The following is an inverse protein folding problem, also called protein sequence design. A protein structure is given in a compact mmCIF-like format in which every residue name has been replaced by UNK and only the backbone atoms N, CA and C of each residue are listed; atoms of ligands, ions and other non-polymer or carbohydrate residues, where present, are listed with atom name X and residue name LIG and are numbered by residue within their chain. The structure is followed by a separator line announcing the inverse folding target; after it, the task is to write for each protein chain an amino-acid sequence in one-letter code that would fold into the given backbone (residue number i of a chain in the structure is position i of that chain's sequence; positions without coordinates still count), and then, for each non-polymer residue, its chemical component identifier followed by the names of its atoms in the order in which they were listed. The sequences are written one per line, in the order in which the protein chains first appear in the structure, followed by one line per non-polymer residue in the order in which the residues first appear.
data_IF_681914765685
#
_entry.id   IF_681914765685
#
_cell.length_a   1.000
_cell.length_b   1.000
_cell.length_c   1.000
_cell.angle_alpha   90.00
_cell.angle_beta   90.00
_cell.angle_gamma   90.00
#
_symmetry.space_group_name_H-M   'P 1'
#
loop_
_entity.id
_entity.type
_entity.pdbx_description
1 polymer ?
#
# COMPACT_ATOMS: atom_id res chain seq x y z
N UNK A 1 -79.57 -35.62 7.06
CA UNK A 1 -78.39 -36.31 8.12
C UNK A 1 -77.30 -36.22 7.92
N UNK A 2 -76.35 -35.60 8.57
CA UNK A 2 -74.51 -35.22 8.28
C UNK A 2 -74.11 -34.45 7.92
N UNK A 3 -73.28 -33.71 7.33
CA UNK A 3 -72.30 -33.08 7.23
C UNK A 3 -71.71 -33.56 6.08
N UNK A 4 -70.55 -32.44 5.64
CA UNK A 4 -69.63 -31.55 5.96
C UNK A 4 -68.98 -30.73 4.74
N UNK A 5 -68.01 -29.48 5.10
CA UNK A 5 -67.95 -28.38 4.66
C UNK A 5 -66.63 -28.16 3.08
N UNK A 6 -67.05 -27.47 2.67
CA UNK A 6 -65.71 -26.33 2.48
C UNK A 6 -64.43 -26.98 0.94
N UNK A 7 -64.69 -26.59 0.03
CA UNK A 7 -63.68 -25.53 -0.68
C UNK A 7 -63.43 -25.31 -1.98
N UNK A 8 -63.61 -23.51 -2.29
CA UNK A 8 -63.08 -23.03 -3.15
C UNK A 8 -62.57 -23.26 -4.60
N UNK A 9 -62.99 -21.78 -4.95
CA UNK A 9 -62.03 -21.29 -6.44
C UNK A 9 -63.00 -21.75 -8.20
N UNK A 10 -63.75 -21.03 -8.03
CA UNK A 10 -63.74 -19.89 -9.23
C UNK A 10 -62.78 -19.65 -10.29
N UNK A 11 -63.52 -19.96 -11.70
CA UNK A 11 -63.61 -19.01 -12.87
C UNK A 11 -62.51 -19.31 -13.91
N UNK A 12 -63.01 -19.94 -14.71
CA UNK A 12 -62.90 -19.38 -16.31
C UNK A 12 -62.06 -18.93 -17.12
N UNK A 13 -61.13 -19.29 -18.18
CA UNK A 13 -61.76 -19.29 -19.34
C UNK A 13 -61.73 -18.26 -20.12
N UNK A 14 -61.15 -17.96 -21.00
CA UNK A 14 -60.81 -17.66 -22.88
C UNK A 14 -60.73 -16.64 -23.34
N UNK A 15 -59.28 -16.66 -24.20
CA UNK A 15 -59.65 -15.71 -25.68
C UNK A 15 -59.09 -13.88 -25.56
N UNK A 16 -58.18 -13.48 -26.19
CA UNK A 16 -57.79 -13.37 -27.78
C UNK A 16 -56.84 -12.03 -27.68
N UNK A 17 -55.83 -12.12 -28.97
CA UNK A 17 -55.41 -11.78 -30.13
C UNK A 17 -54.90 -10.00 -30.20
N UNK A 18 -54.48 -9.68 -30.68
CA UNK A 18 -54.17 -8.79 -31.52
C UNK A 18 -52.66 -7.92 -30.41
N UNK A 19 -51.88 -6.99 -30.36
CA UNK A 19 -51.52 -6.08 -31.23
C UNK A 19 -49.93 -5.75 -30.75
N UNK A 20 -49.33 -5.62 -32.38
CA UNK A 20 -47.91 -4.99 -32.80
C UNK A 20 -47.77 -3.57 -32.14
N UNK A 21 -47.28 -3.61 -31.11
CA UNK A 21 -46.94 -1.60 -31.00
C UNK A 21 -45.74 -1.73 -30.95
N UNK A 22 -45.30 -0.62 -32.47
CA UNK A 22 -43.75 0.26 -32.55
C UNK A 22 -43.87 1.08 -31.32
N UNK A 23 -43.08 0.88 -29.97
CA UNK A 23 -42.65 2.05 -29.42
C UNK A 23 -41.54 2.91 -30.39
N UNK A 24 -41.69 3.92 -31.10
CA UNK A 24 -40.07 4.47 -30.95
C UNK A 24 -39.72 5.84 -29.47
N UNK A 25 -38.60 4.53 -29.37
CA UNK A 25 -37.93 5.19 -28.16
C UNK A 25 -36.99 6.59 -29.04
N UNK A 26 -37.49 7.61 -28.62
CA UNK A 26 -36.67 8.43 -28.40
C UNK A 26 -35.12 8.58 -28.26
N UNK A 27 -34.67 8.65 -28.60
CA UNK A 27 -32.89 8.94 -27.90
C UNK A 27 -32.72 10.46 -27.52
N UNK A 28 -33.27 10.21 -26.23
CA UNK A 28 -32.33 11.63 -25.70
C UNK A 28 -31.29 11.81 -25.94
N UNK A 29 -30.66 12.70 -26.16
CA UNK A 29 -29.33 13.00 -26.41
C UNK A 29 -28.85 13.47 -25.08
N UNK A 30 -28.40 12.12 -24.54
CA UNK A 30 -27.50 12.25 -23.57
C UNK A 30 -25.90 12.93 -23.47
N UNK A 31 -26.04 14.18 -22.77
CA UNK A 31 -24.86 14.95 -22.49
C UNK A 31 -23.63 13.79 -22.53
N UNK A 32 -22.23 14.47 -23.18
CA UNK A 32 -21.06 13.42 -23.14
C UNK A 32 -20.93 13.68 -21.82
N UNK A 33 -21.25 12.53 -20.82
CA UNK A 33 -20.20 12.19 -19.58
C UNK A 33 -19.23 12.03 -20.12
N UNK A 34 -17.79 12.91 -19.54
CA UNK A 34 -16.84 12.28 -19.83
C UNK A 34 -16.71 10.95 -18.84
N UNK A 35 -16.26 10.15 -19.24
CA UNK A 35 -16.28 9.02 -18.34
C UNK A 35 -15.13 9.38 -17.58
N UNK A 36 -15.01 9.24 -16.20
CA UNK A 36 -13.99 9.11 -15.34
C UNK A 36 -13.61 8.03 -15.47
N UNK A 37 -12.29 7.62 -16.55
CA UNK A 37 -11.91 6.23 -16.30
C UNK A 37 -12.16 5.99 -14.55
N UNK A 38 -12.13 4.73 -14.58
CA UNK A 38 -11.76 4.04 -12.97
C UNK A 38 -10.53 4.47 -13.34
N UNK A 39 -9.95 5.20 -11.97
CA UNK A 39 -8.21 4.70 -11.54
C UNK A 39 -7.61 3.36 -11.75
N UNK A 40 -7.06 3.01 -13.28
CA UNK A 40 -6.55 2.13 -13.81
C UNK A 40 -5.11 2.12 -13.84
N UNK A 41 -4.63 0.72 -13.41
CA UNK A 41 -3.42 -0.29 -13.45
C UNK A 41 -2.51 0.70 -14.08
N UNK A 42 -1.48 0.58 -13.06
CA UNK A 42 -0.25 0.73 -14.23
C UNK A 42 1.10 0.65 -13.24
N UNK A 43 1.54 -0.82 -13.31
CA UNK A 43 2.84 -1.21 -13.35
C UNK A 43 4.20 -0.36 -13.98
N UNK A 44 3.58 0.73 -14.97
CA UNK A 44 4.31 1.76 -15.01
C UNK A 44 4.59 2.87 -14.27
N UNK A 45 4.20 3.02 -13.32
CA UNK A 45 3.92 3.80 -12.51
C UNK A 45 5.10 3.51 -11.05
N UNK A 46 4.85 2.06 -11.07
CA UNK A 46 6.60 1.65 -10.13
C UNK A 46 7.19 1.57 -10.80
N UNK A 47 7.40 1.74 -12.36
CA UNK A 47 9.00 1.12 -12.95
C UNK A 47 9.59 2.65 -13.31
N UNK A 48 8.04 3.83 -13.39
CA UNK A 48 8.79 5.11 -13.51
C UNK A 48 9.20 5.59 -12.93
N UNK A 49 8.57 5.45 -11.25
CA UNK A 49 9.09 5.58 -9.91
C UNK A 49 10.58 5.20 -8.79
N UNK A 50 10.35 3.88 -9.51
CA UNK A 50 11.40 3.17 -9.01
C UNK A 50 12.51 2.58 -10.07
N UNK A 51 14.01 3.06 -9.87
CA UNK A 51 14.80 2.83 -10.81
C UNK A 51 14.83 1.03 -10.83
N UNK A 52 15.27 0.54 -12.13
CA UNK A 52 14.99 -0.60 -12.25
C UNK A 52 16.04 -1.97 -11.38
N UNK A 53 17.34 -1.16 -10.83
CA UNK A 53 18.54 -1.04 -10.05
C UNK A 53 17.85 -1.51 -9.05
N UNK A 54 17.20 -0.96 -8.28
CA UNK A 54 16.46 -1.03 -6.67
C UNK A 54 15.33 -2.63 -6.88
N UNK A 55 14.78 -2.55 -8.14
CA UNK A 55 14.09 -3.96 -8.03
C UNK A 55 15.33 -4.99 -8.13
N UNK A 56 16.66 -4.85 -8.79
CA UNK A 56 17.80 -5.83 -8.36
C UNK A 56 18.07 -6.10 -7.11
N UNK A 57 18.23 -5.30 -6.59
CA UNK A 57 18.54 -5.24 -5.06
C UNK A 57 17.69 -5.29 -4.31
N UNK A 58 16.46 -5.18 -4.01
CA UNK A 58 14.92 -6.18 -3.61
C UNK A 58 14.87 -7.44 -3.81
N UNK A 59 15.37 -8.08 -5.10
CA UNK A 59 15.46 -9.22 -5.35
C UNK A 59 16.62 -9.90 -4.68
N UNK A 60 18.08 -9.45 -4.70
CA UNK A 60 19.04 -10.05 -4.11
C UNK A 60 18.91 -9.95 -2.36
N UNK A 61 17.87 -8.93 -1.78
CA UNK A 61 17.66 -8.92 -0.05
C UNK A 61 16.28 -10.18 0.01
N UNK A 62 16.22 -10.73 -1.44
CA UNK A 62 14.80 -11.66 -1.33
C UNK A 62 13.61 -11.23 -0.35
N UNK A 63 13.63 -9.60 -0.78
CA UNK A 63 12.45 -8.78 0.00
C UNK A 63 10.74 -9.50 -0.40
N UNK A 64 9.92 -9.85 0.32
CA UNK A 64 8.88 -10.50 0.37
C UNK A 64 7.25 -9.57 -0.28
N UNK A 65 7.95 -9.35 -1.47
CA UNK A 65 6.76 -8.32 -2.24
C UNK A 65 5.53 -8.85 -1.97
N UNK A 66 4.54 -8.83 -1.81
CA UNK A 66 2.67 -9.11 -1.94
C UNK A 66 2.26 -8.27 -3.49
N UNK A 67 1.96 -9.73 -4.08
CA UNK A 67 1.42 -8.83 -5.51
C UNK A 67 -0.07 -8.72 -5.58
N UNK A 68 -0.96 -8.33 -6.22
CA UNK A 68 -2.47 -8.20 -5.89
C UNK A 68 -3.07 -6.51 -6.24
N UNK A 69 -4.10 -6.11 -6.60
CA UNK A 69 -4.68 -5.29 -7.02
C UNK A 69 -5.59 -4.98 -6.23
N UNK A 70 -5.73 -5.29 -5.00
CA UNK A 70 -6.80 -5.31 -3.79
C UNK A 70 -6.36 -5.16 -2.02
N UNK A 71 -5.39 -4.42 -2.01
CA UNK A 71 -4.62 -4.10 -1.08
C UNK A 71 -5.75 -3.67 0.57
N UNK A 72 -5.41 -4.02 1.67
CA UNK A 72 -5.96 -3.30 2.84
C UNK A 72 -5.83 -2.20 2.69
N UNK A 73 -6.72 -1.34 3.39
CA UNK A 73 -6.03 0.62 3.97
C UNK A 73 -5.25 0.32 5.03
N UNK A 74 -3.98 0.74 4.59
CA UNK A 74 -2.62 0.72 6.00
C UNK A 74 -2.88 1.67 6.70
N UNK A 75 -3.75 2.83 6.32
CA UNK A 75 -4.15 4.24 7.06
C UNK A 75 -3.48 3.80 8.32
N UNK A 76 -2.84 5.16 9.17
CA UNK A 76 -1.99 4.80 10.43
C UNK A 76 -0.83 5.03 10.59
N UNK A 77 -0.56 5.03 11.90
CA UNK A 77 1.19 5.21 12.42
C UNK A 77 1.43 3.94 12.91
N UNK A 78 2.44 3.33 12.92
CA UNK A 78 2.77 2.07 13.53
C UNK A 78 3.88 2.34 13.67
N UNK A 79 4.31 1.65 15.11
CA UNK A 79 5.86 1.52 16.11
C UNK A 79 6.62 0.35 15.61
N UNK A 80 7.43 0.59 14.75
CA UNK A 80 8.99 -0.38 14.78
C UNK A 80 9.49 -0.77 15.82
N UNK A 81 9.72 -1.43 16.73
CA UNK A 81 10.16 -2.00 17.37
C UNK A 81 10.69 -3.26 18.26
N UNK A 82 11.59 -3.85 18.11
CA UNK A 82 13.02 -3.35 17.84
C UNK A 82 13.19 -3.66 16.07
N UNK A 83 13.75 -2.54 15.58
CA UNK A 83 14.56 -2.63 14.30
C UNK A 83 15.47 -3.11 13.87
N UNK A 84 15.13 -4.65 13.43
CA UNK A 84 16.34 -5.45 13.23
C UNK A 84 16.83 -5.88 11.75
N UNK A 85 18.19 -5.97 11.31
CA UNK A 85 18.92 -6.00 10.16
C UNK A 85 18.77 -7.56 10.07
N UNK A 86 18.19 -7.71 8.96
CA UNK A 86 17.29 -9.04 8.18
C UNK A 86 18.58 -9.94 7.25
N UNK A 87 18.66 -8.57 6.40
CA UNK A 87 19.85 -8.46 4.97
C UNK A 87 20.54 -7.35 4.83
N UNK A 88 21.60 -7.43 4.45
CA UNK A 88 22.43 -6.23 3.52
C UNK A 88 23.00 -6.70 2.00
N UNK A 89 23.23 -5.45 1.18
CA UNK A 89 24.33 -5.36 0.40
C UNK A 89 25.89 -4.75 0.75
N UNK A 90 25.89 -4.49 2.31
CA UNK A 90 26.45 -3.13 2.51
C UNK A 90 27.78 -4.11 2.92
N UNK A 91 28.75 -4.00 3.00
CA UNK A 91 30.03 -4.60 3.44
C UNK A 91 30.45 -4.15 4.68
N UNK A 92 30.54 -5.58 5.52
CA UNK A 92 30.52 -5.50 6.77
C UNK A 92 29.22 -5.14 7.91
N UNK A 93 28.23 -4.52 7.17
CA UNK A 93 26.92 -4.86 8.01
C UNK A 93 26.82 -5.93 9.26
N UNK A 94 26.43 -6.17 10.28
CA UNK A 94 25.86 -7.09 11.11
C UNK A 94 24.69 -7.86 11.38
N UNK A 95 24.78 -8.91 10.27
CA UNK A 95 22.29 -9.06 10.53
C UNK A 95 22.69 -9.45 12.17
N UNK A 96 21.37 -9.20 12.01
CA UNK A 96 20.48 -8.99 13.35
C UNK A 96 20.96 -7.80 14.06
N UNK A 97 21.81 -7.44 14.03
CA UNK A 97 22.29 -6.46 14.88
C UNK A 97 20.71 -5.32 14.69
N UNK A 98 20.68 -4.41 15.35
CA UNK A 98 19.39 -3.71 16.00
C UNK A 98 19.93 -1.97 15.53
N UNK A 99 19.00 -1.71 14.23
CA UNK A 99 18.72 0.14 14.31
C UNK A 99 17.58 0.53 15.22
N UNK A 100 18.08 1.91 14.76
CA UNK A 100 17.14 2.74 15.70
C UNK A 100 15.57 2.34 15.54
N UNK A 101 14.45 2.63 16.01
CA UNK A 101 13.65 2.91 16.75
C UNK A 101 12.76 3.87 15.71
N UNK A 102 11.89 3.40 14.93
CA UNK A 102 10.80 4.78 13.97
C UNK A 102 9.19 4.67 14.39
N UNK A 103 8.66 5.84 14.20
CA UNK A 103 6.94 5.57 13.96
C UNK A 103 7.29 5.79 12.26
N UNK A 104 6.53 4.46 12.00
CA UNK A 104 5.66 4.66 10.20
C UNK A 104 4.37 5.30 10.00
N UNK A 105 4.24 6.40 9.13
CA UNK A 105 2.91 6.54 9.40
C UNK A 105 2.65 6.24 7.63
N UNK A 106 1.47 5.92 7.53
CA UNK A 106 0.92 6.03 6.51
C UNK A 106 -0.06 6.95 5.97
N UNK A 107 -0.51 7.72 5.44
CA UNK A 107 -1.25 8.52 5.41
C UNK A 107 -1.80 8.74 3.83
N UNK A 108 -3.34 8.15 3.35
CA UNK A 108 -4.06 8.33 2.39
C UNK A 108 -4.68 9.92 2.17
N UNK A 109 -4.83 10.82 1.03
CA UNK A 109 -5.71 11.91 1.27
C UNK A 109 -6.89 11.66 1.10
N UNK A 110 -7.09 10.24 0.61
CA UNK A 110 -9.13 10.09 0.18
C UNK A 110 -9.14 8.85 0.50
N UNK A 111 -10.43 8.14 1.40
CA UNK A 111 -10.97 6.67 1.34
C UNK A 111 -10.79 6.33 -0.10
N UNK A 112 -10.13 5.61 -0.36
CA UNK A 112 -10.48 4.44 -1.35
C UNK A 112 -9.26 4.90 -2.33
N UNK A 113 -7.80 5.76 -2.17
CA UNK A 113 -6.84 6.22 -2.86
C UNK A 113 -5.76 5.13 -2.90
N UNK A 114 -5.17 4.63 -4.08
CA UNK A 114 -4.33 3.77 -3.73
C UNK A 114 -2.33 4.75 -3.80
N UNK A 115 -2.55 6.00 -4.08
CA UNK A 115 -1.95 6.82 -3.34
C UNK A 115 -1.73 7.58 -1.78
N UNK A 116 -0.33 7.32 -1.01
CA UNK A 116 -0.18 7.17 0.49
C UNK A 116 0.84 8.36 0.29
N UNK A 117 0.79 9.59 1.41
CA UNK A 117 1.87 10.01 1.68
C UNK A 117 2.61 8.90 3.22
N UNK A 118 3.67 8.85 2.65
CA UNK A 118 4.87 7.71 3.39
C UNK A 118 5.53 8.69 4.67
N UNK A 119 5.50 8.84 5.88
CA UNK A 119 6.55 9.21 6.98
C UNK A 119 6.85 8.46 7.48
N UNK A 120 8.25 8.84 7.97
CA UNK A 120 8.83 7.92 9.28
C UNK A 120 9.76 8.70 10.23
N UNK A 121 10.02 8.90 11.36
CA UNK A 121 10.61 9.51 12.02
C UNK A 121 10.91 8.75 13.49
N UNK A 122 12.11 9.24 13.65
CA UNK A 122 13.32 8.44 14.46
C UNK A 122 13.99 9.04 15.63
N UNK A 123 13.24 9.34 16.88
CA UNK A 123 13.34 10.38 17.60
C UNK A 123 14.32 9.02 18.78
N UNK A 124 15.44 9.05 18.75
CA UNK A 124 16.33 9.88 18.87
C UNK A 124 17.33 10.18 17.78
N UNK A 125 17.35 9.71 17.02
CA UNK A 125 18.62 10.38 15.89
C UNK A 125 17.82 11.41 14.76
N UNK A 126 16.71 11.73 15.04
CA UNK A 126 16.16 13.45 14.13
C UNK A 126 16.35 13.13 12.64
N UNK A 127 15.34 11.58 12.70
CA UNK A 127 15.78 11.21 10.67
C UNK A 127 13.98 11.30 10.34
N UNK A 128 13.82 12.64 9.91
CA UNK A 128 12.36 12.52 9.00
C UNK A 128 12.33 11.89 7.77
N UNK A 129 12.04 10.79 7.55
CA UNK A 129 11.98 10.62 6.15
C UNK A 129 10.21 11.04 5.65
N UNK A 130 10.25 11.07 4.43
CA UNK A 130 8.79 12.33 3.78
C UNK A 130 9.00 11.48 2.06
N UNK A 131 7.66 11.41 2.27
CA UNK A 131 7.49 10.78 0.74
C UNK A 131 6.20 10.74 0.03
N UNK A 132 5.92 12.42 -0.85
CA UNK A 132 4.69 12.76 -0.76
C UNK A 132 3.62 11.86 -1.89
N UNK A 133 4.05 10.78 -2.80
CA UNK A 133 3.75 9.58 -3.41
C UNK A 133 4.09 8.20 -2.83
N UNK A 134 3.44 7.55 -2.80
CA UNK A 134 3.78 6.24 -2.48
C UNK A 134 2.46 5.08 -3.07
N UNK A 135 2.93 4.03 -3.54
CA UNK A 135 2.43 3.24 -4.49
C UNK A 135 2.01 1.87 -3.75
N UNK A 136 0.86 1.38 -3.42
CA UNK A 136 0.27 0.02 -2.63
C UNK A 136 0.27 -1.30 -3.01
N UNK A 137 0.29 -2.33 -3.39
CA UNK A 137 -0.10 -3.37 -3.87
C UNK A 137 -0.61 -4.25 -2.58
N UNK A 138 -1.33 -5.60 -2.79
CA UNK A 138 -1.93 -6.37 -2.20
C UNK A 138 -3.27 -7.15 -2.19
N UNK A 139 -3.34 -7.98 -1.10
CA UNK A 139 -5.00 -8.86 -1.43
C UNK A 139 -5.15 -9.35 0.09
N UNK A 140 -6.47 -8.84 0.45
CA UNK A 140 -7.08 -9.11 1.81
C UNK A 140 -5.99 -8.40 2.66
N UNK A 141 -5.83 -8.84 3.37
CA UNK A 141 -4.51 -8.07 4.28
C UNK A 141 -3.38 -8.31 4.47
N UNK A 142 -2.85 -8.33 3.50
CA UNK A 142 -1.09 -8.65 3.27
C UNK A 142 -0.55 -7.55 1.63
N UNK A 143 -0.01 -6.59 2.68
CA UNK A 143 0.33 -5.48 1.66
C UNK A 143 1.90 -5.79 1.25
N UNK A 144 1.88 -4.75 0.02
CA UNK A 144 3.16 -4.13 0.20
C UNK A 144 3.08 -2.76 -0.37
N UNK A 145 3.98 -1.54 0.28
CA UNK A 145 4.08 0.01 -0.32
C UNK A 145 5.34 0.19 -0.68
N UNK A 146 5.40 0.51 -1.67
CA UNK A 146 6.30 1.41 -2.49
C UNK A 146 6.83 3.14 -2.37
N UNK A 147 7.81 2.85 -1.91
CA UNK A 147 7.93 4.68 -1.92
C UNK A 147 9.26 5.60 -1.94
N UNK A 148 9.81 6.60 -2.72
CA UNK A 148 10.65 7.07 -3.26
C UNK A 148 10.69 8.53 -1.80
N UNK A 149 11.76 8.03 -1.23
CA UNK A 149 11.40 8.63 0.30
C UNK A 149 13.00 9.50 0.34
N UNK A 150 12.50 11.10 0.64
CA UNK A 150 13.61 12.15 0.87
C UNK A 150 13.55 12.15 2.40
N UNK A 151 14.90 11.49 2.92
CA UNK A 151 15.02 11.49 4.46
C UNK A 151 16.11 12.65 5.12
N UNK A 152 15.24 13.64 5.88
CA UNK A 152 16.61 15.01 6.36
C UNK A 152 17.17 14.15 7.69
N UNK A 153 18.32 14.64 7.99
CA UNK A 153 19.24 14.47 9.66
C UNK A 153 19.19 15.66 9.59
N UNK A 154 18.32 16.09 10.71
CA UNK A 154 18.22 17.06 11.33
C UNK A 154 19.24 17.86 11.92
N UNK A 155 20.37 17.06 12.74
CA UNK A 155 21.36 17.07 13.74
C UNK A 155 22.17 17.47 12.97
N UNK A 156 22.89 16.53 11.57
CA UNK A 156 24.01 16.71 10.75
C UNK A 156 23.70 17.84 9.63
N UNK A 157 22.21 17.86 9.27
CA UNK A 157 21.67 18.94 8.47
C UNK A 157 22.22 18.65 6.98
N UNK A 158 21.87 17.07 6.68
CA UNK A 158 22.31 16.98 5.38
C UNK A 158 20.75 15.87 4.88
N UNK A 159 20.49 15.33 3.98
CA UNK A 159 19.95 14.59 3.50
C UNK A 159 19.76 13.23 2.58
N UNK A 160 19.11 12.57 1.90
CA UNK A 160 19.47 11.18 1.29
C UNK A 160 18.24 11.16 0.66
N UNK A 161 18.14 10.16 -0.72
CA UNK A 161 16.97 9.78 -1.29
C UNK A 161 17.25 8.68 -1.16
N UNK A 162 16.37 7.55 -0.95
CA UNK A 162 16.01 6.62 -0.91
C UNK A 162 14.73 5.04 -1.55
N UNK A 163 14.62 4.67 -2.15
CA UNK A 163 13.67 3.77 -2.18
C UNK A 163 13.27 2.53 -1.00
N UNK A 164 12.52 2.86 -0.62
CA UNK A 164 11.60 2.19 0.75
C UNK A 164 10.41 1.36 0.18
N UNK A 165 10.74 0.17 0.74
CA UNK A 165 9.50 -0.59 0.58
C UNK A 165 9.28 -1.31 1.58
N UNK A 166 7.84 -1.07 1.87
CA UNK A 166 7.09 -2.03 3.91
C UNK A 166 6.22 -3.03 3.27
N UNK A 167 6.17 -4.20 3.70
CA UNK A 167 5.72 -5.16 3.65
C UNK A 167 4.92 -5.67 4.88
N UNK A 168 3.72 -6.35 4.82
CA UNK A 168 3.19 -7.23 6.49
C UNK A 168 1.42 -7.79 6.01
N UNK A 169 1.41 -8.19 7.02
CA UNK A 169 -0.33 -8.09 7.39
C UNK A 169 -0.77 -7.36 8.41
N UNK A 170 -1.71 -6.61 7.94
CA UNK A 170 -2.63 -6.02 8.72
C UNK A 170 -3.42 -6.39 9.69
N UNK A 171 -3.57 -5.66 10.45
CA UNK A 171 -4.40 -6.33 11.73
C UNK A 171 -5.16 -5.27 12.15
N UNK A 172 -6.43 -5.40 13.16
CA UNK A 172 -7.08 -4.03 13.73
C UNK A 172 -6.43 -3.67 14.74
N UNK A 173 -5.02 -4.49 15.17
CA UNK A 173 -4.33 -3.57 16.18
C UNK A 173 -2.81 -3.16 15.62
N UNK A 174 -2.51 -3.63 14.43
CA UNK A 174 -1.08 -2.98 14.13
C UNK A 174 -0.81 -3.88 12.72
N UNK A 175 0.17 -3.95 12.62
CA UNK A 175 1.28 -4.88 11.27
C UNK A 175 2.07 -5.88 11.73
N UNK A 176 1.16 -7.18 11.55
CA UNK A 176 2.00 -8.24 11.59
C UNK A 176 3.08 -8.65 10.43
N UNK A 177 4.22 -9.27 11.34
CA UNK A 177 5.62 -9.56 10.60
C UNK A 177 6.24 -8.15 9.76
N UNK A 178 5.62 -7.30 9.80
CA UNK A 178 6.44 -6.40 9.00
C UNK A 178 8.13 -6.28 8.62
N UNK A 179 8.23 -5.90 7.35
CA UNK A 179 9.62 -6.01 6.73
C UNK A 179 9.65 -4.57 5.86
N UNK A 180 11.11 -3.88 6.15
CA UNK A 180 11.57 -2.84 5.41
C UNK A 180 12.36 -3.36 4.39
N UNK A 181 12.66 -2.88 3.20
CA UNK A 181 13.62 -2.11 2.61
C UNK A 181 14.08 -1.17 1.88
N UNK A 182 15.04 -0.80 2.64
CA UNK A 182 16.12 0.78 1.86
C UNK A 182 16.92 0.54 1.16
N UNK A 183 16.53 1.66 0.03
CA UNK A 183 17.73 1.34 -0.93
C UNK A 183 18.21 2.53 -1.18
N UNK A 184 19.37 2.99 -1.33
CA UNK A 184 20.09 4.19 -1.25
C UNK A 184 19.99 4.82 -3.18
N UNK A 185 19.08 5.56 -3.75
CA UNK A 185 19.01 6.05 -4.70
C UNK A 185 20.08 7.58 -5.29
N UNK A 186 20.00 8.70 -3.82
CA UNK A 186 21.41 9.52 -4.02
C UNK A 186 21.65 10.20 -2.58
N UNK A 187 22.89 10.16 -1.90
CA UNK A 187 23.30 10.41 -0.69
C UNK A 187 24.01 12.11 -0.76
N UNK A 188 23.39 12.84 -1.56
CA UNK A 188 23.30 14.28 -1.73
C UNK A 188 25.34 14.46 -1.67
N UNK A 189 26.12 13.24 -1.85
CA UNK A 189 27.26 13.18 -2.32
C UNK A 189 27.82 13.08 -0.35
N UNK A 190 27.18 12.59 0.61
CA UNK A 190 27.29 12.41 1.60
C UNK A 190 28.33 13.00 2.59
N UNK A 191 28.46 14.48 2.82
CA UNK A 191 29.07 15.18 3.09
C UNK A 191 29.73 15.00 4.53
N UNK A 192 29.38 14.16 5.52
CA UNK A 192 30.11 13.37 6.62
C UNK A 192 29.95 12.01 7.05
N UNK A 193 30.11 11.22 5.21
CA UNK A 193 30.67 9.64 5.19
C UNK A 193 30.05 8.71 6.48
N UNK A 194 28.43 9.15 6.20
CA UNK A 194 27.77 8.16 7.46
C UNK A 194 26.75 7.40 6.86
N UNK A 195 26.27 7.62 5.40
CA UNK A 195 25.17 7.27 4.49
C UNK A 195 26.02 5.92 3.76
N UNK A 196 24.90 5.22 3.20
CA UNK A 196 25.79 3.54 2.70
C UNK A 196 25.54 4.29 1.15
N UNK A 197 25.92 3.78 0.40
CA UNK A 197 26.56 3.77 -1.01
C UNK A 197 25.58 4.03 -2.15
N UNK A 198 25.24 4.78 -2.62
CA UNK A 198 24.51 4.59 -3.45
C UNK A 198 24.04 3.22 -4.57
N UNK A 199 22.97 2.43 -4.72
CA UNK A 199 22.86 1.39 -5.12
C UNK A 199 23.02 0.06 -4.01
N UNK A 200 23.45 0.38 -2.60
CA UNK A 200 23.24 -0.44 -1.52
C UNK A 200 22.16 -0.80 -0.80
N UNK A 201 21.60 -1.36 -0.25
CA UNK A 201 20.36 -1.30 0.47
C UNK A 201 20.55 -2.71 1.84
N UNK A 202 19.28 -2.53 2.44
CA UNK A 202 19.05 -3.32 3.92
C UNK A 202 17.73 -3.69 4.19
N UNK A 203 18.11 -5.01 4.96
CA UNK A 203 16.16 -5.41 4.59
C UNK A 203 15.91 -5.28 5.92
N UNK A 204 15.14 -5.06 6.72
CA UNK A 204 14.70 -5.08 8.07
C UNK A 204 13.77 -5.72 8.64
N UNK A 205 13.15 -5.84 9.60
CA UNK A 205 11.63 -6.66 10.24
C UNK A 205 11.59 -6.00 11.32
N UNK A 206 10.66 -5.92 11.93
CA UNK A 206 10.28 -5.97 13.55
C UNK A 206 10.67 -7.06 13.92
N UNK A 207 11.85 -6.65 14.66
CA UNK A 207 11.94 -7.66 16.09
C UNK A 207 10.89 -8.68 16.73
N UNK A 208 9.94 -7.88 17.04
CA UNK A 208 8.70 -8.48 17.71
C UNK A 208 7.72 -9.17 16.73
N UNK A 209 7.93 -9.37 15.80
CA UNK A 209 7.05 -9.06 14.77
C UNK A 209 5.88 -9.02 14.65
N UNK A 210 5.77 -7.50 15.54
CA UNK A 210 4.11 -6.96 15.08
C UNK A 210 4.63 -5.53 15.72
N UNK A 211 4.52 -4.46 14.53
CA UNK A 211 4.56 -3.19 14.55
C UNK A 211 2.99 -2.45 15.08
N UNK A 212 3.30 -1.95 16.67
CA UNK A 212 1.85 -1.82 17.24
C UNK A 212 1.23 -0.22 16.66
N UNK A 213 -0.48 -0.31 16.47
CA UNK A 213 -0.91 0.79 15.59
C UNK A 213 -0.95 2.03 16.95
N UNK A 214 -0.44 2.87 16.68
CA UNK A 214 0.03 4.28 17.21
C UNK A 214 -1.44 4.83 17.42
N UNK A 215 -1.68 5.85 18.12
CA UNK A 215 -3.09 6.29 18.46
C UNK A 215 -3.24 8.03 18.68
N UNK A 216 -1.67 8.50 18.29
CA UNK A 216 -1.59 9.76 18.70
C UNK A 216 -1.76 10.90 17.11
#
# INVERSE_FOLDING_TARGET
MKYNANTFRFFTLVISLNFMLFIIVGCSKNEENEDTEPANKNPTMINDLIPQKAFEILDSLNMPIVEGDNPPDVSGTYIVNPNELMRSTVENDNIGENFPDYFLSFKSPNEGSNSFKTTTVCEPFELDGTADISFIQGSENAFSVFTVMETTDQINNDSFISVEVYTGHLTDEGIQYLTNASIMLNDHGDPNDHYIEINEGRMFKDGNNFSDKSGF
#
